data_IF_921840384121
#
_entry.id   IF_921840384121
#
_cell.length_a   1.000
_cell.length_b   1.000
_cell.length_c   1.000
_cell.angle_alpha   90.00
_cell.angle_beta   90.00
_cell.angle_gamma   90.00
#
_symmetry.space_group_name_H-M   'P 1'
#
loop_
_entity.id
_entity.type
_entity.pdbx_description
1 polymer ?
#
# COMPACT_ATOMS: atom_id res chain seq x y z
N UNK A 1 3.53 -8.27 48.29
CA UNK A 1 4.72 -7.08 48.17
C UNK A 1 3.96 -6.79 46.88
N UNK A 2 2.91 -5.80 46.33
CA UNK A 2 3.32 -4.91 45.45
C UNK A 2 2.84 -4.92 44.00
N UNK A 3 2.18 -4.99 43.32
CA UNK A 3 1.25 -4.58 42.03
C UNK A 3 2.27 -4.26 40.86
N UNK A 4 1.93 -4.23 39.34
CA UNK A 4 2.28 -3.08 38.39
C UNK A 4 3.06 -3.55 37.34
N UNK A 5 2.42 -3.87 35.74
CA UNK A 5 1.16 -2.68 35.28
C UNK A 5 0.87 -3.40 33.69
N UNK A 6 -0.55 -3.85 33.14
CA UNK A 6 -1.05 -3.41 31.61
C UNK A 6 0.27 -2.77 31.04
N UNK A 7 0.67 -3.24 29.87
CA UNK A 7 1.80 -2.88 28.97
C UNK A 7 0.42 -2.60 28.16
N UNK A 8 0.32 -0.84 28.17
CA UNK A 8 -0.37 0.50 27.26
C UNK A 8 0.24 0.61 26.29
N UNK A 9 -0.07 -0.03 24.96
CA UNK A 9 0.31 0.50 24.04
C UNK A 9 0.33 1.97 23.95
N UNK A 10 1.33 2.71 23.47
CA UNK A 10 2.01 4.26 23.70
C UNK A 10 0.77 4.66 22.78
N UNK A 11 -0.37 5.14 23.17
CA UNK A 11 -1.24 5.84 21.87
C UNK A 11 0.01 7.48 21.45
N UNK A 12 0.44 7.45 20.48
CA UNK A 12 1.17 8.25 20.26
C UNK A 12 0.10 9.37 19.94
N UNK A 13 -0.11 10.29 20.78
CA UNK A 13 -0.73 11.53 20.98
C UNK A 13 0.09 12.72 19.74
N UNK A 14 -0.08 12.23 18.59
CA UNK A 14 0.04 12.99 17.54
C UNK A 14 -0.33 14.44 17.47
N UNK A 15 0.32 15.67 18.36
CA UNK A 15 0.31 16.96 18.23
C UNK A 15 -0.19 16.96 16.68
N UNK A 16 -1.52 17.47 15.94
CA UNK A 16 -1.62 17.68 14.73
C UNK A 16 -1.40 19.26 14.61
N UNK A 17 0.14 19.89 14.32
CA UNK A 17 0.01 20.89 13.78
C UNK A 17 -1.01 21.12 13.06
N UNK A 18 -1.69 21.78 12.90
CA UNK A 18 -2.71 22.93 12.00
C UNK A 18 -1.62 23.53 10.87
N UNK A 19 -1.14 22.84 10.01
CA UNK A 19 -0.29 23.38 8.79
C UNK A 19 -1.01 23.74 7.98
N UNK A 20 -1.43 25.12 7.82
CA UNK A 20 -2.49 25.57 6.61
C UNK A 20 -1.74 25.90 5.37
N UNK A 21 -1.69 24.91 4.86
CA UNK A 21 -1.07 24.96 3.54
C UNK A 21 -1.61 25.99 2.84
N UNK A 22 -0.87 27.27 3.22
CA UNK A 22 -0.72 28.58 1.90
C UNK A 22 0.22 27.99 0.86
N UNK A 23 -0.24 27.21 -0.58
CA UNK A 23 0.16 27.66 -1.56
C UNK A 23 0.65 28.67 -1.72
N UNK A 24 2.06 29.19 -1.69
CA UNK A 24 2.52 29.99 -2.13
C UNK A 24 3.07 30.47 -3.72
N UNK A 25 2.55 30.15 -4.13
CA UNK A 25 3.45 30.54 -6.01
C UNK A 25 4.26 31.71 -5.87
N UNK A 26 5.09 31.24 -6.75
CA UNK A 26 5.90 32.65 -6.32
C UNK A 26 5.50 33.39 -8.49
N UNK A 27 5.07 34.42 -8.89
CA UNK A 27 5.61 35.46 -9.30
C UNK A 27 4.84 36.61 -9.23
N UNK A 28 5.51 37.28 -9.15
CA UNK A 28 4.90 39.17 -8.80
C UNK A 28 3.59 39.51 -9.82
N UNK A 29 2.81 40.20 -9.14
CA UNK A 29 2.44 41.31 -8.52
C UNK A 29 0.92 41.92 -7.61
N UNK A 30 1.26 42.74 -6.79
CA UNK A 30 0.20 43.54 -5.90
C UNK A 30 -1.57 43.68 -5.99
N UNK A 31 -1.58 43.06 -5.37
CA UNK A 31 -2.79 43.05 -3.76
C UNK A 31 -3.96 43.89 -4.60
N UNK A 32 -5.56 43.14 -4.54
CA UNK A 32 -6.59 43.97 -3.99
C UNK A 32 -8.00 42.64 -3.77
N UNK A 33 -8.26 42.48 -2.87
CA UNK A 33 -9.18 41.45 -1.75
C UNK A 33 -10.78 41.50 -2.18
N UNK A 34 -11.19 40.09 -3.26
CA UNK A 34 -12.52 40.06 -3.29
C UNK A 34 -12.55 38.28 -2.78
N UNK A 35 -14.01 37.91 -2.62
CA UNK A 35 -14.90 36.94 -2.07
C UNK A 35 -14.20 35.56 -3.04
N UNK A 36 -13.47 34.81 -2.37
CA UNK A 36 -13.67 33.45 -2.68
C UNK A 36 -14.87 32.12 -2.55
N UNK A 37 -15.32 32.42 -3.97
CA UNK A 37 -15.70 31.35 -4.10
C UNK A 37 -14.72 30.12 -4.48
N UNK A 38 -15.14 28.61 -3.38
CA UNK A 38 -14.53 27.44 -3.37
C UNK A 38 -15.38 26.47 -4.99
N UNK A 39 -14.05 26.88 -6.21
CA UNK A 39 -15.15 26.17 -7.19
C UNK A 39 -13.88 24.43 -6.73
N UNK A 40 -14.78 23.62 -6.18
CA UNK A 40 -14.79 22.81 -6.08
C UNK A 40 -14.06 21.63 -7.42
N UNK A 41 -12.63 21.28 -7.86
CA UNK A 41 -12.26 20.92 -8.10
C UNK A 41 -12.88 19.04 -8.60
N UNK A 42 -13.90 18.95 -9.17
CA UNK A 42 -14.32 18.39 -9.61
C UNK A 42 -13.26 16.71 -9.80
N UNK A 43 -13.47 16.04 -9.65
CA UNK A 43 -12.40 14.32 -9.80
C UNK A 43 -13.23 14.24 -10.68
N UNK A 44 -13.22 14.07 -11.84
CA UNK A 44 -13.84 13.24 -13.05
C UNK A 44 -13.83 12.05 -12.85
N UNK A 45 -15.23 11.35 -12.64
CA UNK A 45 -15.37 9.77 -12.67
C UNK A 45 -15.69 9.18 -14.09
N UNK A 46 -14.31 9.02 -14.43
CA UNK A 46 -14.70 8.20 -15.92
C UNK A 46 -14.45 6.65 -15.83
N UNK A 47 -15.66 6.04 -15.49
CA UNK A 47 -15.67 4.60 -15.64
C UNK A 47 -16.84 4.57 -17.22
N UNK A 48 -16.03 4.50 -18.34
CA UNK A 48 -16.79 3.55 -19.64
C UNK A 48 -15.60 2.29 -19.71
N UNK A 49 -16.06 1.57 -20.25
CA UNK A 49 -15.18 0.56 -20.11
C UNK A 49 -15.18 0.14 -22.04
N UNK A 50 -14.04 0.44 -22.39
CA UNK A 50 -13.78 -0.17 -23.54
C UNK A 50 -12.42 -1.09 -23.75
N UNK A 51 -13.12 -1.94 -23.84
CA UNK A 51 -11.74 -3.74 -23.71
C UNK A 51 -11.17 -3.60 -25.19
N UNK A 52 -9.91 -2.44 -24.96
CA UNK A 52 -8.71 -2.37 -26.04
C UNK A 52 -7.79 -3.15 -24.88
N UNK A 53 -6.49 -3.34 -25.94
CA UNK A 53 -5.60 -4.09 -25.04
C UNK A 53 -4.77 -3.27 -24.00
N UNK A 54 -4.79 -4.09 -22.60
CA UNK A 54 -4.46 -2.57 -21.13
C UNK A 54 -2.79 -2.84 -21.42
N UNK A 55 -2.25 -1.43 -22.12
CA UNK A 55 -0.72 -1.22 -21.69
C UNK A 55 -0.37 -1.44 -20.14
N UNK A 56 0.26 -2.23 -20.08
CA UNK A 56 1.39 -2.78 -19.14
C UNK A 56 1.70 -1.32 -18.59
N UNK A 57 1.02 -0.01 -18.24
CA UNK A 57 1.37 0.84 -18.01
C UNK A 57 1.66 1.58 -16.26
N UNK A 58 2.98 0.87 -15.57
CA UNK A 58 2.82 0.97 -14.48
C UNK A 58 2.46 3.11 -14.06
N UNK A 59 1.39 3.31 -13.31
CA UNK A 59 1.19 4.44 -12.47
C UNK A 59 1.59 4.40 -10.69
N UNK A 60 2.12 5.33 -10.69
CA UNK A 60 2.62 5.86 -9.34
C UNK A 60 1.58 6.59 -8.62
N UNK A 61 0.97 6.20 -7.71
CA UNK A 61 -0.04 6.84 -6.87
C UNK A 61 0.42 6.98 -5.50
N UNK A 62 0.00 8.14 -5.23
CA UNK A 62 0.63 8.82 -3.47
C UNK A 62 -0.56 9.06 -2.97
N UNK A 63 -1.18 8.98 -1.87
CA UNK A 63 -2.12 8.97 -0.88
C UNK A 63 -1.92 10.22 -0.03
N UNK A 64 -1.96 11.49 0.17
CA UNK A 64 -1.82 12.09 1.64
C UNK A 64 -2.48 12.04 3.03
N UNK A 65 -1.97 11.77 3.92
CA UNK A 65 -2.59 11.76 5.15
C UNK A 65 -2.60 13.15 5.91
N UNK A 66 -3.36 13.51 6.34
CA UNK A 66 -3.71 14.35 7.44
C UNK A 66 -2.66 14.63 8.11
N UNK A 67 -2.03 13.53 8.89
CA UNK A 67 -0.75 13.90 9.43
C UNK A 67 0.71 14.27 8.91
N UNK A 68 0.27 14.74 7.71
CA UNK A 68 1.32 14.72 6.63
C UNK A 68 2.56 13.68 5.98
N UNK A 69 2.20 12.75 6.61
CA UNK A 69 2.73 11.27 5.83
C UNK A 69 1.63 10.98 4.30
N UNK A 70 2.56 9.97 4.14
CA UNK A 70 1.87 9.91 2.35
C UNK A 70 2.26 8.18 2.20
N UNK A 71 1.55 7.64 1.35
CA UNK A 71 1.62 6.10 0.73
C UNK A 71 2.02 6.41 -0.59
N UNK A 72 2.60 5.72 -0.96
CA UNK A 72 3.34 5.31 -2.27
C UNK A 72 3.52 4.22 -2.74
N UNK A 73 2.85 4.19 -3.53
CA UNK A 73 2.42 2.60 -4.49
C UNK A 73 2.66 2.87 -5.86
N UNK A 74 2.33 1.88 -6.39
CA UNK A 74 2.50 1.86 -8.06
C UNK A 74 1.53 -0.14 -8.42
N UNK A 75 0.87 0.80 -9.76
CA UNK A 75 -0.40 -0.27 -10.09
C UNK A 75 0.09 -0.18 -11.41
N UNK A 76 -0.43 -1.66 -12.08
CA UNK A 76 -0.66 -1.81 -13.37
C UNK A 76 -1.71 -2.05 -13.50
N UNK A 77 -2.29 -2.93 -14.96
CA UNK A 77 -3.80 -3.02 -14.98
C UNK A 77 -4.28 -4.49 -13.79
N UNK A 78 -3.08 -4.99 -13.04
CA UNK A 78 -3.38 -6.19 -12.35
C UNK A 78 -3.25 -5.69 -11.02
N UNK A 79 -3.68 -4.71 -10.58
CA UNK A 79 -3.45 -4.24 -9.45
C UNK A 79 -1.60 -3.72 -8.69
N UNK A 80 -1.05 -4.20 -7.44
CA UNK A 80 0.02 -3.61 -6.99
C UNK A 80 1.37 -3.85 -7.29
N UNK A 81 1.84 -3.26 -8.13
CA UNK A 81 3.17 -3.89 -8.33
C UNK A 81 4.21 -3.56 -7.49
N UNK A 82 4.26 -2.36 -6.62
CA UNK A 82 5.07 -1.85 -5.59
C UNK A 82 4.84 -1.12 -4.44
N UNK A 83 5.90 -0.46 -4.00
CA UNK A 83 5.99 0.23 -3.32
C UNK A 83 7.07 0.74 -2.70
N UNK A 84 7.07 2.08 -2.23
CA UNK A 84 8.13 3.04 -2.45
C UNK A 84 8.84 2.43 -0.87
N UNK A 85 8.67 2.48 -0.02
CA UNK A 85 8.46 1.96 1.37
C UNK A 85 8.55 0.15 2.11
N UNK A 86 8.52 -0.23 1.05
CA UNK A 86 8.76 -2.03 0.10
C UNK A 86 9.57 -2.39 -0.53
N UNK A 87 10.56 -1.88 -0.46
CA UNK A 87 11.45 -2.36 -2.14
C UNK A 87 11.68 -3.81 -2.16
N UNK A 88 11.82 -4.50 -1.18
CA UNK A 88 11.99 -6.35 -1.60
C UNK A 88 11.08 -6.75 -2.17
N UNK A 89 9.39 -6.08 -2.08
CA UNK A 89 8.69 -6.48 -2.59
C UNK A 89 8.52 -6.40 -4.40
N UNK A 90 8.75 -4.85 -4.52
CA UNK A 90 8.65 -4.01 -5.87
C UNK A 90 10.38 -4.90 -6.49
N UNK A 91 10.96 -5.27 -5.90
CA UNK A 91 11.91 -6.07 -6.71
C UNK A 91 11.97 -7.44 -6.99
N UNK A 92 10.96 -8.17 -6.15
CA UNK A 92 10.71 -9.90 -6.44
C UNK A 92 9.76 -9.70 -7.19
N UNK A 93 8.40 -8.96 -7.21
CA UNK A 93 7.42 -8.66 -8.14
C UNK A 93 7.87 -8.42 -9.43
N UNK A 94 9.21 -7.38 -9.65
CA UNK A 94 9.75 -7.16 -11.17
C UNK A 94 10.21 -8.29 -11.63
N UNK A 95 11.05 -9.03 -10.74
CA UNK A 95 12.14 -10.37 -11.10
C UNK A 95 11.15 -11.29 -11.90
N UNK A 96 9.83 -11.49 -10.73
CA UNK A 96 9.03 -12.67 -10.96
C UNK A 96 8.19 -12.49 -12.26
N UNK A 97 7.14 -11.25 -12.61
CA UNK A 97 6.88 -10.77 -14.04
C UNK A 97 7.81 -10.79 -15.35
N UNK A 98 9.64 -10.54 -14.90
CA UNK A 98 10.12 -10.69 -15.91
C UNK A 98 10.70 -12.11 -16.84
N UNK A 99 10.61 -13.37 -15.72
CA UNK A 99 10.49 -14.75 -15.32
C UNK A 99 9.50 -14.80 -16.50
N UNK A 100 7.83 -14.58 -16.00
CA UNK A 100 6.59 -14.75 -16.20
C UNK A 100 6.29 -14.34 -17.74
N UNK A 101 7.60 -13.07 -18.58
CA UNK A 101 7.55 -12.64 -19.48
C UNK A 101 8.14 -13.67 -20.69
N UNK A 102 9.39 -14.58 -19.98
CA UNK A 102 10.23 -15.33 -20.69
C UNK A 102 10.28 -16.82 -20.06
N UNK A 103 8.85 -17.13 -20.31
CA UNK A 103 7.86 -18.61 -20.17
C UNK A 103 8.77 -19.19 -18.74
N UNK A 104 9.36 -18.23 -18.02
CA UNK A 104 10.46 -18.79 -16.98
C UNK A 104 11.42 -19.64 -17.19
N UNK A 105 11.85 -19.49 -18.52
CA UNK A 105 13.16 -19.94 -18.70
C UNK A 105 14.11 -18.67 -18.24
N UNK A 106 14.51 -19.49 -17.00
CA UNK A 106 15.80 -18.90 -16.42
C UNK A 106 16.71 -19.59 -15.95
N UNK A 107 17.84 -18.75 -15.52
CA UNK A 107 18.73 -19.63 -14.96
C UNK A 107 18.44 -19.84 -13.35
N UNK A 108 19.34 -20.69 -12.52
CA UNK A 108 19.89 -20.93 -11.26
C UNK A 108 20.06 -19.81 -10.58
N UNK A 109 20.73 -19.23 -10.54
CA UNK A 109 21.24 -18.43 -10.29
C UNK A 109 20.77 -16.72 -10.09
N UNK A 110 19.85 -16.41 -11.35
CA UNK A 110 18.70 -15.54 -11.12
C UNK A 110 17.97 -15.77 -9.91
N UNK A 111 17.33 -17.16 -10.15
CA UNK A 111 16.81 -17.23 -9.00
C UNK A 111 17.41 -17.51 -7.43
N UNK A 112 17.88 -17.99 -7.12
CA UNK A 112 19.59 -17.12 -6.03
C UNK A 112 19.46 -16.22 -5.30
N UNK A 113 19.64 -15.16 -6.73
CA UNK A 113 19.40 -13.61 -5.82
C UNK A 113 18.48 -13.26 -5.38
N UNK A 114 17.76 -14.00 -5.18
CA UNK A 114 16.23 -13.67 -4.89
C UNK A 114 15.93 -13.67 -3.30
N UNK A 115 16.94 -14.93 -2.93
CA UNK A 115 16.82 -15.52 -1.58
C UNK A 115 16.26 -14.39 -0.44
N UNK A 116 17.67 -13.18 -0.34
CA UNK A 116 17.96 -12.56 0.68
C UNK A 116 16.33 -11.78 0.44
N UNK A 117 15.50 -11.19 -0.84
CA UNK A 117 14.37 -10.30 -0.53
C UNK A 117 13.14 -11.10 -0.72
N UNK A 118 12.83 -12.20 -0.52
CA UNK A 118 12.02 -13.37 -0.57
C UNK A 118 11.80 -13.60 1.23
N UNK A 119 13.10 -13.84 1.71
CA UNK A 119 13.30 -14.13 3.38
C UNK A 119 13.01 -12.83 4.31
N UNK A 120 13.27 -11.61 3.99
CA UNK A 120 12.89 -10.24 4.24
C UNK A 120 11.73 -10.02 3.77
N UNK A 121 10.75 -10.53 3.13
CA UNK A 121 8.96 -9.93 2.81
C UNK A 121 8.16 -9.33 4.21
N UNK A 122 8.67 -10.80 5.14
CA UNK A 122 7.66 -10.25 6.22
C UNK A 122 8.33 -9.47 7.42
N UNK A 123 9.44 -9.06 7.38
CA UNK A 123 10.38 -8.51 8.19
C UNK A 123 10.21 -7.01 7.90
N UNK A 124 9.76 -6.51 6.60
CA UNK A 124 10.39 -5.40 6.07
C UNK A 124 8.88 -4.53 5.64
N UNK A 125 7.68 -5.12 5.56
CA UNK A 125 6.65 -5.09 5.43
C UNK A 125 6.18 -3.99 5.84
N UNK A 126 5.56 -2.52 5.59
CA UNK A 126 5.07 -1.63 5.85
C UNK A 126 3.99 -2.21 7.17
N UNK A 127 3.54 -1.52 8.60
CA UNK A 127 3.07 -2.13 9.50
C UNK A 127 1.30 -1.88 9.27
N UNK A 128 1.18 -0.79 8.74
CA UNK A 128 -0.50 -0.72 7.73
C UNK A 128 -0.95 -1.59 6.97
N UNK A 129 0.30 -2.77 6.43
CA UNK A 129 0.52 -3.64 5.36
C UNK A 129 0.13 -5.53 6.35
N UNK A 130 0.06 -5.25 7.45
CA UNK A 130 0.11 -6.22 8.35
C UNK A 130 -0.84 -6.56 9.03
N UNK A 131 -1.82 -7.32 7.55
CA UNK A 131 -3.36 -7.79 8.20
C UNK A 131 -2.76 -9.37 8.14
N UNK A 132 -3.77 -10.58 8.73
CA UNK A 132 -3.38 -11.72 8.98
C UNK A 132 -3.45 -12.33 7.68
N UNK A 133 -4.10 -12.37 6.04
CA UNK A 133 -3.91 -12.35 5.06
C UNK A 133 -2.76 -12.12 4.12
N UNK A 134 -2.60 -11.17 4.62
CA UNK A 134 -0.97 -10.76 3.75
C UNK A 134 0.06 -10.77 4.44
N UNK A 135 -0.01 -11.51 5.94
CA UNK A 135 1.02 -12.28 6.80
C UNK A 135 1.03 -13.82 6.42
N UNK A 136 -0.21 -14.55 6.04
CA UNK A 136 -0.94 -15.69 5.38
C UNK A 136 0.42 -15.80 4.07
N UNK A 137 -0.29 -14.88 3.21
CA UNK A 137 0.43 -15.25 1.49
C UNK A 137 2.05 -14.64 1.52
N UNK A 138 2.55 -13.83 2.46
CA UNK A 138 3.91 -13.90 2.91
C UNK A 138 4.51 -14.88 3.36
N UNK A 139 4.20 -16.16 3.69
CA UNK A 139 4.46 -16.78 4.31
C UNK A 139 4.43 -18.14 3.23
N UNK A 140 3.18 -18.25 2.81
CA UNK A 140 2.98 -19.04 1.44
C UNK A 140 3.82 -18.78 0.09
N UNK A 141 4.18 -17.62 0.13
CA UNK A 141 5.43 -16.87 -1.09
C UNK A 141 6.98 -17.33 -0.45
N UNK A 142 7.05 -17.09 0.76
CA UNK A 142 8.32 -17.91 1.33
C UNK A 142 8.60 -19.77 1.27
N UNK A 143 7.48 -20.13 1.85
CA UNK A 143 7.54 -21.61 1.73
C UNK A 143 7.36 -22.24 0.30
N UNK A 144 7.05 -21.83 -0.88
CA UNK A 144 7.27 -21.73 -2.30
C UNK A 144 8.33 -21.66 -2.91
N UNK A 145 9.28 -20.49 -2.49
CA UNK A 145 10.24 -20.21 -2.89
C UNK A 145 11.54 -21.12 -2.11
N UNK A 146 11.66 -21.66 -0.94
CA UNK A 146 12.11 -22.65 -0.14
C UNK A 146 12.16 -24.34 -1.33
N UNK A 147 10.51 -24.58 -1.11
CA UNK A 147 10.83 -25.67 -2.13
C UNK A 147 11.49 -25.31 -3.41
N UNK A 148 10.80 -24.33 -4.04
CA UNK A 148 12.09 -24.42 -5.65
C UNK A 148 13.83 -24.14 -5.34
N UNK A 149 14.05 -23.92 -4.41
CA UNK A 149 15.61 -23.94 -3.88
C UNK A 149 16.42 -24.94 -3.52
N UNK A 150 15.24 -26.10 -2.92
CA UNK A 150 15.59 -27.60 -2.63
C UNK A 150 16.30 -28.29 -3.07
N UNK A 151 16.00 -28.16 -4.42
CA UNK A 151 16.77 -29.41 -5.50
C UNK A 151 17.39 -28.46 -6.16
N UNK A 152 18.65 -28.17 -6.07
CA UNK A 152 19.24 -27.11 -7.39
C UNK A 152 19.73 -27.96 -8.47
N UNK A 153 19.81 -29.12 -8.10
CA UNK A 153 19.53 -30.03 -9.82
C UNK A 153 18.12 -30.36 -10.54
N UNK A 154 17.18 -29.95 -9.96
CA UNK A 154 15.79 -30.17 -10.36
C UNK A 154 15.55 -29.73 -12.25
N UNK A 155 14.91 -30.90 -12.59
CA UNK A 155 15.27 -30.82 -14.32
C UNK A 155 14.72 -28.91 -14.87
N UNK A 156 14.68 -28.39 -15.78
CA UNK A 156 14.35 -27.57 -16.29
C UNK A 156 12.60 -27.27 -16.76
N UNK A 157 12.17 -28.84 -16.52
CA UNK A 157 10.63 -28.79 -16.31
C UNK A 157 9.87 -28.34 -14.76
N UNK A 158 10.74 -29.54 -14.10
CA UNK A 158 10.42 -29.10 -12.63
C UNK A 158 10.41 -27.87 -11.72
N UNK A 159 11.90 -27.24 -12.20
CA UNK A 159 12.50 -25.78 -11.85
C UNK A 159 11.14 -24.79 -12.52
N UNK A 160 10.61 -25.26 -13.44
CA UNK A 160 9.38 -23.88 -13.94
C UNK A 160 8.57 -24.42 -13.46
N UNK A 161 7.88 -25.63 -13.28
CA UNK A 161 6.43 -25.68 -12.37
C UNK A 161 6.91 -25.09 -10.70
N UNK A 162 8.00 -25.12 -10.84
CA UNK A 162 7.84 -24.78 -8.98
C UNK A 162 8.03 -23.28 -9.08
N UNK A 163 8.53 -22.51 -10.40
CA UNK A 163 8.73 -21.24 -10.75
C UNK A 163 7.09 -20.67 -11.17
N UNK A 164 6.20 -21.32 -11.35
CA UNK A 164 5.06 -21.35 -11.46
C UNK A 164 4.08 -20.94 -10.75
N UNK A 165 4.24 -22.13 -9.54
CA UNK A 165 3.36 -21.74 -8.30
C UNK A 165 4.14 -20.92 -7.28
N UNK A 166 5.67 -20.77 -7.04
CA UNK A 166 5.67 -19.22 -6.87
C UNK A 166 5.15 -18.21 -7.30
N UNK A 167 5.28 -17.90 -8.49
CA UNK A 167 4.69 -17.27 -9.24
C UNK A 167 3.31 -16.54 -9.08
N UNK A 168 2.44 -17.82 -8.85
CA UNK A 168 0.60 -18.06 -8.23
C UNK A 168 0.58 -17.46 -6.93
N UNK A 169 1.69 -18.27 -5.61
CA UNK A 169 1.43 -17.45 -4.77
C UNK A 169 2.10 -15.76 -4.16
N UNK A 170 2.84 -15.31 -5.11
CA UNK A 170 2.97 -14.36 -5.60
C UNK A 170 2.17 -13.30 -5.85
N UNK A 171 0.60 -13.58 -6.88
CA UNK A 171 -0.22 -13.20 -7.50
C UNK A 171 -0.91 -12.87 -6.08
N UNK A 172 -1.35 -13.81 -5.40
CA UNK A 172 -2.38 -14.01 -4.39
C UNK A 172 -2.40 -13.08 -3.57
N UNK A 173 -0.76 -13.04 -2.89
CA UNK A 173 -0.16 -12.01 -2.31
C UNK A 173 -0.09 -10.52 -2.82
N UNK A 174 -0.47 -10.50 -3.73
CA UNK A 174 -0.67 -8.74 -4.48
C UNK A 174 -2.35 -8.55 -4.38
N UNK A 175 -3.13 -9.60 -5.04
CA UNK A 175 -4.85 -9.67 -4.42
C UNK A 175 -4.91 -9.35 -3.29
N UNK A 176 -4.28 -9.81 -2.12
CA UNK A 176 -5.01 -9.29 -0.57
C UNK A 176 -4.03 -7.92 -0.47
N UNK A 177 -2.84 -7.34 -1.04
CA UNK A 177 -2.42 -5.88 -0.94
C UNK A 177 -3.04 -5.23 -1.70
N UNK A 178 -3.81 -5.69 -2.87
CA UNK A 178 -4.28 -4.55 -3.52
C UNK A 178 -5.74 -4.18 -2.79
N UNK A 179 -6.62 -5.42 -2.24
CA UNK A 179 -7.74 -5.16 -1.40
C UNK A 179 -7.25 -4.16 0.21
N UNK A 180 -5.83 -4.80 0.44
CA UNK A 180 -5.54 -3.97 1.65
C UNK A 180 -5.54 -2.46 1.44
N UNK A 181 -4.80 -2.32 0.11
CA UNK A 181 -4.63 -0.78 -0.12
C UNK A 181 -6.01 0.38 -0.29
N UNK A 182 -6.94 -0.46 -0.86
CA UNK A 182 -8.35 0.04 -1.20
C UNK A 182 -8.98 0.20 -0.04
N UNK A 183 -9.04 -0.67 0.86
CA UNK A 183 -9.66 -0.44 2.19
C UNK A 183 -9.19 0.91 3.48
N UNK A 184 -7.56 0.57 3.24
CA UNK A 184 -6.51 1.23 4.09
C UNK A 184 -6.94 3.06 3.31
N UNK A 185 -7.05 3.03 2.21
CA UNK A 185 -7.00 4.41 1.81
C UNK A 185 -8.77 5.04 1.95
N UNK A 186 -9.76 4.22 1.55
CA UNK A 186 -11.39 4.66 1.83
C UNK A 186 -11.46 4.85 3.01
N UNK A 187 -10.89 3.84 4.58
CA UNK A 187 -10.83 4.61 5.45
C UNK A 187 -10.49 6.16 5.82
N UNK A 188 -9.23 6.32 5.16
CA UNK A 188 -8.74 7.81 5.62
C UNK A 188 -9.54 9.23 4.48
N UNK A 189 -9.59 8.23 3.41
CA UNK A 189 -10.98 9.36 2.50
C UNK A 189 -12.46 9.92 3.18
N UNK A 190 -13.19 8.80 3.85
CA UNK A 190 -13.86 8.40 4.97
C UNK A 190 -13.55 9.78 6.18
N UNK A 191 -12.37 9.49 6.99
CA UNK A 191 -12.41 10.22 7.93
C UNK A 191 -11.99 11.94 7.66
N UNK A 192 -10.90 12.02 6.58
CA UNK A 192 -10.70 13.18 5.90
C UNK A 192 -12.13 13.78 5.61
N UNK A 193 -13.01 13.20 4.89
CA UNK A 193 -14.65 14.18 4.17
C UNK A 193 -15.60 14.33 6.12
N UNK A 194 -15.32 13.40 6.97
CA UNK A 194 -15.84 13.77 8.02
C UNK A 194 -15.71 14.90 8.72
N UNK A 195 -14.20 14.81 8.71
CA UNK A 195 -13.48 16.13 9.25
C UNK A 195 -13.37 17.48 8.66
N UNK A 196 -13.37 17.41 7.37
CA UNK A 196 -13.87 18.40 6.62
C UNK A 196 -15.19 18.88 6.87
N UNK A 197 -16.44 18.19 7.10
CA UNK A 197 -17.75 18.47 7.39
C UNK A 197 -17.86 19.44 8.51
N UNK A 198 -17.23 18.63 9.67
CA UNK A 198 -17.18 19.86 10.72
C UNK A 198 -16.58 20.58 10.85
N UNK A 199 -15.48 20.70 10.42
CA UNK A 199 -14.57 22.06 10.21
C UNK A 199 -15.54 23.35 9.60
N UNK A 200 -16.22 23.08 8.57
CA UNK A 200 -17.00 23.84 7.15
C UNK A 200 -18.29 24.49 8.47
N UNK A 201 -18.71 23.76 9.41
CA UNK A 201 -19.41 24.36 10.28
C UNK A 201 -18.83 24.64 11.46
N UNK A 202 -17.57 25.09 11.87
CA UNK A 202 -16.63 25.89 12.78
C UNK A 202 -16.50 25.11 13.89
N UNK A 203 -16.49 23.55 13.60
CA UNK A 203 -16.22 22.46 15.26
C UNK A 203 -14.96 21.90 15.20
N UNK A 204 -14.16 22.69 15.86
CA UNK A 204 -13.05 22.08 15.66
C UNK A 204 -12.52 20.87 16.28
N UNK A 205 -13.39 21.02 17.42
CA UNK A 205 -13.35 19.45 18.55
C UNK A 205 -14.04 18.48 17.90
N UNK A 206 -15.21 18.60 17.44
CA UNK A 206 -15.82 17.65 17.02
C UNK A 206 -15.04 17.08 15.47
N UNK A 207 -14.57 17.66 14.43
CA UNK A 207 -14.00 17.35 13.48
C UNK A 207 -12.22 16.25 14.06
N UNK A 208 -12.19 16.76 15.17
CA UNK A 208 -10.89 16.03 15.52
C UNK A 208 -11.51 14.45 16.20
N UNK A 209 -12.58 14.69 16.85
CA UNK A 209 -13.27 13.25 17.27
C UNK A 209 -13.72 12.60 16.38
N UNK A 210 -14.29 13.42 15.14
CA UNK A 210 -15.01 12.08 14.43
C UNK A 210 -13.95 11.64 13.24
N UNK A 211 -12.58 12.12 12.81
CA UNK A 211 -11.22 11.66 12.45
C UNK A 211 -10.82 10.81 13.15
N UNK A 212 -10.29 11.02 14.55
CA UNK A 212 -9.95 9.76 15.26
C UNK A 212 -11.00 8.58 15.50
N UNK A 213 -12.48 8.74 15.28
CA UNK A 213 -13.40 7.39 15.40
C UNK A 213 -13.12 6.49 13.93
N UNK A 214 -13.21 7.28 12.72
CA UNK A 214 -12.66 6.78 11.74
C UNK A 214 -11.93 6.18 11.29
N UNK A 215 -10.32 6.33 11.70
CA UNK A 215 -9.18 6.37 11.67
C UNK A 215 -9.06 5.16 12.86
N UNK A 216 -9.83 4.71 14.00
CA UNK A 216 -9.93 3.52 14.53
C UNK A 216 -10.53 2.29 13.38
N UNK A 217 -10.83 2.20 12.74
CA UNK A 217 -11.50 1.14 12.07
C UNK A 217 -10.51 0.85 11.19
N UNK A 218 -8.73 1.38 10.74
CA UNK A 218 -7.73 0.79 10.59
C UNK A 218 -7.93 -0.44 11.48
N UNK A 219 -7.43 -0.35 12.79
CA UNK A 219 -7.44 -1.56 13.84
C UNK A 219 -8.18 -2.60 13.09
N UNK A 220 -9.42 -2.74 13.18
CA UNK A 220 -10.06 -3.92 12.61
C UNK A 220 -9.24 -4.71 11.37
N UNK A 221 -8.87 -3.52 10.50
CA UNK A 221 -8.39 -3.95 9.06
C UNK A 221 -6.96 -5.07 9.74
N UNK A 222 -6.22 -4.66 10.40
CA UNK A 222 -5.41 -5.32 11.10
C UNK A 222 -5.83 -6.35 12.04
N UNK A 223 -6.91 -6.23 12.81
CA UNK A 223 -7.49 -7.29 13.49
C UNK A 223 -8.60 -8.60 12.31
N UNK A 224 -8.56 -8.06 11.07
CA UNK A 224 -9.62 -8.86 10.59
C UNK A 224 -9.40 -9.78 9.47
N UNK A 225 -8.67 -10.67 9.02
CA UNK A 225 -9.48 -11.54 8.55
C UNK A 225 -8.73 -13.11 8.68
#
# INVERSE_FOLDING_TARGET
MKNIKMNSIKLFATALTVSSFMLVSCDNAKKKATEIKEEATEIKKDIENEVGEMDDEVKTRTYKMKDGTAIVYNLDAKGVVGFDDWADFTVVNSELAQMRKSNFVTTAQRVKNMNFRIASLGSTIPAWLKTEEVMEDVADVQKEYLELIEDPNASDNERKENLEELSEKFDDLREELDETVKEYTKIHEEAIEEYNEEIKKGKIDAAIEEYNEEIKKLDKILEKK
#
